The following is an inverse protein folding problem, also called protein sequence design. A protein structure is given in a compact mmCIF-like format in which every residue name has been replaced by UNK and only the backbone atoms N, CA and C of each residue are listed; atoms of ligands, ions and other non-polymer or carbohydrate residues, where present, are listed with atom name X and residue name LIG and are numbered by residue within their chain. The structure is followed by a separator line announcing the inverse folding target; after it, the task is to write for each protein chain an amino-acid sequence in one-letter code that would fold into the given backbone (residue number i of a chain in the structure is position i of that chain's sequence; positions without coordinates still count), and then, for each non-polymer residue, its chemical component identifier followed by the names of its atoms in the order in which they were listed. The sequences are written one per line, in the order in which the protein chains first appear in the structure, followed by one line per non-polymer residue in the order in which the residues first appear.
data_IF_646421227832
#
_entry.id   IF_646421227832
#
_cell.length_a   1.000
_cell.length_b   1.000
_cell.length_c   1.000
_cell.angle_alpha   90.00
_cell.angle_beta   90.00
_cell.angle_gamma   90.00
#
_symmetry.space_group_name_H-M   'P 1'
#
loop_
_entity.id
_entity.type
_entity.pdbx_description
1 polymer ?
#
# COMPACT_ATOMS: atom_id res chain seq x y z
N UNK A 1 35.61 -11.56 -22.00
CA UNK A 1 35.35 -12.14 -23.52
C UNK A 1 33.48 -11.97 -23.40
N UNK A 2 32.60 -12.81 -22.77
CA UNK A 2 30.99 -13.07 -22.41
C UNK A 2 30.15 -11.68 -22.86
N UNK A 3 30.81 -10.16 -22.11
CA UNK A 3 30.51 -9.36 -21.91
C UNK A 3 30.24 -8.56 -23.28
N UNK A 4 31.56 -8.39 -24.26
CA UNK A 4 32.03 -7.69 -25.32
C UNK A 4 31.34 -8.22 -25.93
N UNK A 5 30.80 -9.61 -26.46
CA UNK A 5 30.04 -9.82 -27.81
C UNK A 5 28.57 -9.61 -27.32
N UNK A 6 27.94 -9.55 -26.39
CA UNK A 6 26.55 -9.44 -26.35
C UNK A 6 26.26 -7.89 -26.17
N UNK A 7 27.64 -6.82 -26.00
CA UNK A 7 27.46 -5.33 -26.16
C UNK A 7 27.12 -4.62 -27.95
N UNK A 8 28.05 -5.85 -27.97
CA UNK A 8 28.28 -5.42 -30.32
C UNK A 8 27.39 -6.54 -30.73
N UNK A 9 26.33 -7.53 -30.38
CA UNK A 9 25.29 -7.96 -30.92
C UNK A 9 24.23 -7.27 -30.51
N UNK A 10 24.26 -6.39 -29.92
CA UNK A 10 22.91 -5.59 -29.25
C UNK A 10 22.92 -4.11 -30.27
N UNK A 11 24.33 -3.60 -30.31
CA UNK A 11 24.39 -2.58 -31.14
C UNK A 11 23.66 -3.27 -32.73
N UNK A 12 24.59 -4.50 -33.18
CA UNK A 12 24.14 -4.95 -34.52
C UNK A 12 22.80 -4.85 -34.96
N UNK A 13 21.72 -5.57 -33.28
CA UNK A 13 20.44 -5.64 -33.48
C UNK A 13 19.59 -4.22 -33.69
N UNK A 14 20.72 -3.58 -32.95
CA UNK A 14 19.74 -1.60 -32.82
C UNK A 14 19.56 -1.59 -34.17
N UNK A 15 20.72 -1.25 -34.99
CA UNK A 15 20.83 -0.51 -36.51
C UNK A 15 20.28 -1.25 -36.93
N UNK A 16 19.91 -2.78 -36.90
CA UNK A 16 18.90 -3.81 -38.28
C UNK A 16 17.23 -2.98 -37.90
N UNK A 17 16.98 -3.31 -36.61
CA UNK A 17 15.58 -2.08 -35.92
C UNK A 17 15.38 -0.82 -36.64
N UNK A 18 16.52 -0.45 -36.56
CA UNK A 18 16.29 1.18 -36.94
C UNK A 18 15.98 1.82 -38.69
N UNK A 19 16.78 0.41 -39.40
CA UNK A 19 16.66 0.37 -40.58
C UNK A 19 15.31 -0.32 -41.36
N UNK A 20 15.01 -1.39 -39.86
CA UNK A 20 13.86 -1.64 -40.51
C UNK A 20 12.40 -0.64 -40.21
N UNK A 21 12.58 -0.02 -39.07
CA UNK A 21 11.75 1.00 -38.78
C UNK A 21 11.56 1.79 -40.09
N UNK A 22 12.82 2.66 -40.56
CA UNK A 22 12.50 3.57 -41.74
C UNK A 22 11.76 2.95 -43.35
N UNK A 23 12.35 1.05 -42.96
CA UNK A 23 11.52 0.90 -44.21
C UNK A 23 10.08 0.76 -43.81
N UNK A 24 9.49 0.82 -42.80
CA UNK A 24 8.32 0.69 -42.55
C UNK A 24 7.33 1.80 -42.62
N UNK A 25 8.30 2.92 -41.84
CA UNK A 25 7.50 4.03 -42.37
C UNK A 25 7.25 4.88 -43.72
N UNK A 26 8.43 4.25 -44.62
CA UNK A 26 8.46 4.51 -46.02
C UNK A 26 6.95 3.34 -46.94
N UNK A 27 7.23 2.21 -46.65
CA UNK A 27 6.04 1.75 -47.06
C UNK A 27 4.32 2.49 -46.34
N UNK A 28 4.74 2.85 -45.46
CA UNK A 28 3.46 3.54 -45.15
C UNK A 28 3.08 4.87 -45.73
N UNK A 29 4.36 5.81 -46.06
CA UNK A 29 4.01 6.73 -46.91
C UNK A 29 3.69 6.39 -48.29
N UNK A 30 3.73 5.08 -48.60
CA UNK A 30 3.73 4.67 -50.40
C UNK A 30 2.64 4.01 -49.75
N UNK A 31 1.62 3.92 -49.01
CA UNK A 31 0.57 3.49 -49.07
C UNK A 31 0.00 1.88 -48.63
N UNK A 32 0.99 1.54 -48.46
CA UNK A 32 1.47 -0.20 -48.91
C UNK A 32 1.22 -0.79 -47.64
N UNK A 33 1.37 0.11 -46.48
CA UNK A 33 0.73 -0.75 -45.37
C UNK A 33 -0.07 -0.28 -44.25
N UNK A 34 -1.40 -0.68 -44.07
CA UNK A 34 -2.07 -0.30 -42.61
C UNK A 34 -1.47 0.01 -41.37
N UNK A 35 -1.46 1.02 -40.83
CA UNK A 35 -0.89 1.10 -39.43
C UNK A 35 -2.03 1.25 -38.36
N UNK A 36 -2.17 -0.49 -37.78
CA UNK A 36 -2.96 -0.23 -36.63
C UNK A 36 -3.04 0.53 -35.21
N UNK A 37 -3.71 0.57 -34.96
CA UNK A 37 -3.87 1.62 -33.52
C UNK A 37 -3.21 0.46 -32.53
N UNK A 38 -2.89 1.10 -31.12
CA UNK A 38 -1.78 0.56 -30.31
C UNK A 38 -3.13 -0.06 -29.29
N UNK A 39 -2.80 -1.54 -29.37
CA UNK A 39 -4.01 -2.12 -28.42
C UNK A 39 -3.62 -2.30 -27.00
N UNK A 40 -4.66 -1.01 -26.43
CA UNK A 40 -4.78 -1.43 -25.12
C UNK A 40 -5.70 -2.38 -23.92
N UNK A 41 -4.93 -3.00 -23.27
CA UNK A 41 -6.48 -4.38 -23.04
C UNK A 41 -7.53 -3.86 -22.97
N UNK A 42 -7.95 -3.18 -21.97
CA UNK A 42 -8.75 -2.24 -21.36
C UNK A 42 -10.30 -2.44 -23.02
N UNK A 43 -9.61 -1.50 -23.83
CA UNK A 43 -10.10 -1.58 -25.16
C UNK A 43 -10.55 -2.78 -26.39
N UNK A 44 -9.70 -3.24 -25.96
CA UNK A 44 -10.08 -5.03 -26.86
C UNK A 44 -11.66 -5.09 -27.06
N UNK A 45 -12.64 -5.13 -26.10
CA UNK A 45 -13.64 -5.46 -25.86
C UNK A 45 -14.30 -4.28 -27.10
N UNK A 46 -14.39 -3.27 -26.79
CA UNK A 46 -14.78 -2.31 -28.06
C UNK A 46 -14.56 -2.46 -29.11
N UNK A 47 -13.09 -2.68 -29.37
CA UNK A 47 -12.51 -2.99 -30.69
C UNK A 47 -12.92 -4.31 -31.51
N UNK A 48 -13.63 -4.88 -30.76
CA UNK A 48 -14.48 -6.44 -31.35
C UNK A 48 -15.36 -6.38 -31.36
N UNK A 49 -16.04 -5.22 -31.07
CA UNK A 49 -17.23 -4.62 -31.42
C UNK A 49 -17.44 -3.62 -32.87
N UNK A 50 -16.57 -3.02 -32.50
CA UNK A 50 -16.10 -2.01 -33.98
C UNK A 50 -15.59 -2.76 -35.16
N UNK A 51 -15.26 -3.79 -34.94
CA UNK A 51 -14.72 -4.89 -35.97
C UNK A 51 -16.06 -5.52 -36.60
N UNK A 52 -17.01 -5.96 -35.70
CA UNK A 52 -18.36 -6.56 -36.61
C UNK A 52 -19.12 -5.62 -36.43
N UNK A 53 -19.34 -4.31 -36.58
CA UNK A 53 -19.65 -3.29 -37.84
C UNK A 53 -19.31 -3.47 -39.26
N UNK A 54 -20.01 -3.66 -39.80
CA UNK A 54 -19.93 -3.77 -41.53
C UNK A 54 -20.06 -2.52 -42.05
N UNK A 55 -20.82 -1.65 -41.32
CA UNK A 55 -20.67 -0.12 -41.96
C UNK A 55 -19.03 0.64 -41.26
N UNK A 56 -18.51 0.46 -40.54
CA UNK A 56 -17.09 0.39 -39.85
C UNK A 56 -15.96 0.45 -40.69
N UNK A 57 -15.89 -0.85 -41.00
CA UNK A 57 -15.21 -1.73 -41.41
C UNK A 57 -15.08 -0.91 -43.07
N UNK A 58 -15.98 -0.75 -43.98
CA UNK A 58 -16.30 -0.31 -45.32
C UNK A 58 -15.64 1.10 -45.31
N UNK A 59 -16.19 1.87 -44.19
CA UNK A 59 -15.56 3.91 -43.80
C UNK A 59 -14.19 3.46 -43.30
N UNK A 60 -13.58 2.19 -43.13
CA UNK A 60 -11.76 2.24 -42.94
C UNK A 60 -11.15 1.85 -44.01
N UNK A 61 -12.27 1.10 -45.26
CA UNK A 61 -11.65 0.89 -46.17
C UNK A 61 -11.42 1.68 -47.55
N UNK A 62 -12.44 2.77 -47.06
CA UNK A 62 -12.59 3.94 -48.28
C UNK A 62 -11.15 5.12 -47.91
N UNK A 63 -10.79 5.42 -49.04
CA UNK A 63 -9.55 6.17 -48.80
C UNK A 63 -10.24 8.18 -48.73
N UNK A 64 -10.22 8.94 -47.59
CA UNK A 64 -10.78 9.59 -47.97
C UNK A 64 -10.30 10.87 -47.88
N UNK A 65 -9.79 11.62 -49.11
CA UNK A 65 -9.07 12.23 -49.94
C UNK A 65 -8.82 13.33 -48.99
N UNK A 66 -9.92 13.98 -48.88
CA UNK A 66 -10.07 15.48 -48.07
C UNK A 66 -8.81 15.22 -46.64
N UNK A 67 -9.58 14.63 -46.18
CA UNK A 67 -8.56 13.74 -44.94
C UNK A 67 -7.13 14.02 -44.97
N UNK A 68 -6.63 13.14 -45.87
CA UNK A 68 -5.42 12.96 -46.33
C UNK A 68 -5.36 14.56 -46.92
N UNK A 69 -5.58 15.59 -47.67
CA UNK A 69 -5.78 16.97 -48.13
C UNK A 69 -4.83 18.20 -46.81
N UNK A 70 -5.93 17.76 -45.24
CA UNK A 70 -6.04 18.51 -44.45
C UNK A 70 -4.60 17.97 -43.90
N UNK A 71 -4.47 16.77 -43.33
CA UNK A 71 -3.16 16.05 -42.82
C UNK A 71 -1.83 16.59 -43.16
N UNK A 72 -1.74 16.84 -45.07
CA UNK A 72 -0.47 16.88 -45.27
C UNK A 72 -0.47 18.77 -45.47
N UNK A 73 -1.40 19.68 -44.65
CA UNK A 73 -1.38 20.73 -44.92
C UNK A 73 -0.83 21.21 -42.81
N UNK A 74 -0.52 20.45 -42.11
CA UNK A 74 0.17 20.09 -40.86
C UNK A 74 1.48 19.92 -41.38
N UNK A 75 1.94 21.08 -41.15
CA UNK A 75 3.67 21.23 -40.95
C UNK A 75 4.38 21.22 -39.12
N UNK A 76 3.58 19.65 -38.52
CA UNK A 76 4.43 19.70 -37.40
C UNK A 76 6.19 19.42 -37.38
N UNK A 77 7.04 21.17 -37.24
CA UNK A 77 7.91 21.16 -36.65
C UNK A 77 8.48 20.82 -35.39
N UNK A 78 8.85 19.30 -35.05
CA UNK A 78 9.56 19.30 -34.02
C UNK A 78 10.44 20.24 -33.39
N UNK A 79 10.17 21.81 -32.36
CA UNK A 79 10.96 22.29 -32.18
C UNK A 79 11.74 21.50 -30.98
N UNK A 80 13.20 21.10 -31.35
CA UNK A 80 14.31 20.14 -29.98
C UNK A 80 14.01 21.28 -28.61
N UNK A 81 13.79 20.37 -27.68
CA UNK A 81 13.38 20.69 -26.31
C UNK A 81 14.58 21.44 -26.33
N UNK A 82 14.32 22.45 -25.55
CA UNK A 82 15.83 23.61 -25.14
C UNK A 82 16.72 23.14 -24.54
N UNK A 83 17.80 22.41 -24.55
CA UNK A 83 18.79 21.98 -24.31
C UNK A 83 18.59 22.17 -22.66
N UNK A 84 18.41 20.94 -21.93
CA UNK A 84 18.31 21.03 -20.62
C UNK A 84 19.66 21.36 -20.22
N UNK A 85 19.55 22.59 -19.22
CA UNK A 85 21.34 22.42 -18.60
C UNK A 85 21.58 21.97 -17.51
N UNK A 86 22.26 20.71 -18.06
CA UNK A 86 22.78 19.66 -17.15
C UNK A 86 23.61 20.27 -15.79
N UNK A 87 23.57 20.22 -14.94
CA UNK A 87 24.13 20.82 -14.34
C UNK A 87 26.07 20.01 -14.62
N UNK A 88 27.60 20.93 -14.84
CA UNK A 88 28.99 20.62 -15.02
C UNK A 88 29.13 20.22 -13.71
N UNK A 89 28.17 20.13 -12.73
CA UNK A 89 28.51 19.55 -11.03
C UNK A 89 28.52 17.76 -11.11
N UNK A 90 29.98 17.18 -10.83
CA UNK A 90 29.81 15.61 -11.05
C UNK A 90 28.98 15.43 -9.73
N UNK A 91 27.64 14.65 -9.77
CA UNK A 91 27.08 14.14 -8.66
C UNK A 91 28.02 13.34 -7.91
N UNK A 92 27.72 13.22 -6.76
CA UNK A 92 28.72 11.70 -5.96
C UNK A 92 28.67 10.35 -6.14
N UNK A 93 29.71 10.29 -6.89
CA UNK A 93 29.09 8.21 -6.78
C UNK A 93 29.24 7.46 -5.90
N UNK A 94 28.49 6.19 -6.34
CA UNK A 94 28.81 5.47 -5.46
C UNK A 94 30.06 5.22 -4.44
N UNK A 95 31.45 4.91 -5.31
CA UNK A 95 32.24 4.78 -4.25
C UNK A 95 32.68 6.18 -3.54
N UNK A 96 32.09 7.62 -3.18
CA UNK A 96 32.30 8.45 -2.79
C UNK A 96 31.62 8.26 -1.63
N UNK A 97 30.24 8.05 -1.90
CA UNK A 97 29.34 7.79 -0.51
C UNK A 97 29.76 6.10 0.41
N UNK A 98 30.48 5.68 -0.16
CA UNK A 98 31.05 4.23 0.07
C UNK A 98 32.19 4.64 1.12
N UNK A 99 33.15 5.73 0.62
CA UNK A 99 34.27 6.10 1.79
C UNK A 99 33.98 7.08 2.58
N UNK A 100 32.77 7.80 2.62
CA UNK A 100 32.23 8.54 3.92
C UNK A 100 30.86 8.27 4.77
N UNK A 101 30.90 6.69 4.58
CA UNK A 101 29.62 6.16 4.87
C UNK A 101 29.95 5.86 6.36
N UNK A 102 31.48 6.21 7.12
CA UNK A 102 31.84 5.85 8.85
C UNK A 102 32.09 7.22 9.03
N UNK A 103 31.39 8.65 8.25
CA UNK A 103 32.40 9.70 9.05
C UNK A 103 30.79 10.25 9.57
N UNK A 104 31.45 10.64 10.69
CA UNK A 104 29.98 11.56 12.19
C UNK A 104 29.33 12.18 11.19
N UNK A 105 30.15 13.52 10.71
CA UNK A 105 29.35 13.98 9.73
C UNK A 105 28.55 14.21 8.40
N UNK A 106 29.03 12.67 7.92
CA UNK A 106 28.13 11.47 6.77
C UNK A 106 26.92 11.46 7.06
N UNK A 107 25.70 12.03 7.80
CA UNK A 107 24.91 11.33 7.87
C UNK A 107 23.73 11.61 6.71
N UNK A 108 22.73 10.87 6.25
CA UNK A 108 21.65 10.84 5.36
C UNK A 108 22.24 11.72 3.70
N UNK A 109 23.60 11.78 3.58
CA UNK A 109 24.22 11.86 1.77
C UNK A 109 24.55 13.20 1.87
N UNK A 110 24.70 14.27 2.89
CA UNK A 110 24.80 15.52 3.07
C UNK A 110 26.31 16.07 3.85
N UNK A 111 27.33 16.73 3.29
CA UNK A 111 28.07 17.15 4.30
C UNK A 111 27.49 18.54 5.45
N UNK A 112 27.31 18.40 6.32
CA UNK A 112 26.84 19.61 7.37
C UNK A 112 27.56 20.62 7.20
N UNK A 113 27.18 21.70 7.41
CA UNK A 113 28.41 22.43 7.33
C UNK A 113 28.57 23.32 9.45
N UNK A 114 29.90 23.20 9.76
CA UNK A 114 29.90 23.62 10.87
C UNK A 114 28.69 24.67 11.45
N UNK A 115 28.58 24.28 13.01
CA UNK A 115 27.28 25.17 13.59
C UNK A 115 27.59 26.59 13.37
N UNK A 116 29.04 27.18 13.24
CA UNK A 116 29.13 28.54 13.31
C UNK A 116 28.89 29.23 11.34
N UNK A 117 28.89 28.45 10.79
CA UNK A 117 28.88 28.73 9.14
C UNK A 117 27.10 28.72 8.52
N UNK A 118 26.56 28.27 10.22
CA UNK A 118 24.89 27.98 9.73
C UNK A 118 24.13 29.17 10.02
N UNK A 119 23.60 30.01 9.23
CA UNK A 119 22.85 31.61 9.01
C UNK A 119 21.54 31.18 10.06
N UNK A 120 21.75 32.41 11.18
CA UNK A 120 20.38 32.19 12.00
C UNK A 120 18.85 32.08 11.23
N UNK A 121 18.23 31.50 11.64
CA UNK A 121 17.08 31.30 10.84
C UNK A 121 16.87 30.45 9.66
N UNK A 122 18.32 29.38 9.78
CA UNK A 122 17.97 27.96 9.10
C UNK A 122 18.48 27.14 9.65
N UNK A 123 18.39 25.74 9.94
CA UNK A 123 18.11 24.56 10.22
C UNK A 123 18.95 23.36 8.92
N UNK A 124 19.85 22.50 9.26
CA UNK A 124 20.29 21.18 8.51
C UNK A 124 19.30 20.88 8.59
N UNK A 125 19.16 19.36 7.51
CA UNK A 125 18.65 18.91 6.78
C UNK A 125 18.06 17.36 8.53
N UNK A 126 19.14 17.22 9.19
CA UNK A 126 19.06 16.89 10.70
C UNK A 126 18.80 17.38 11.51
N UNK A 127 19.21 18.45 11.70
CA UNK A 127 18.39 19.47 12.88
C UNK A 127 17.00 19.75 12.47
N UNK A 128 16.61 19.48 11.28
CA UNK A 128 14.88 19.91 11.10
C UNK A 128 14.29 18.48 11.55
N UNK A 129 15.26 17.18 11.42
CA UNK A 129 14.29 15.73 11.29
C UNK A 129 14.25 15.83 12.74
N UNK A 130 15.52 16.50 13.82
CA UNK A 130 14.93 15.94 15.35
C UNK A 130 13.95 16.99 15.92
N UNK A 131 14.06 18.35 15.42
CA UNK A 131 13.03 18.91 16.22
C UNK A 131 11.68 18.55 15.25
N UNK A 132 11.13 18.06 14.34
CA UNK A 132 10.46 17.58 13.61
C UNK A 132 9.60 15.80 14.47
N UNK A 133 10.81 15.07 15.02
CA UNK A 133 10.42 14.46 15.95
C UNK A 133 10.01 14.67 16.89
N UNK A 134 11.17 15.49 17.81
CA UNK A 134 10.75 15.93 18.95
C UNK A 134 9.03 16.31 19.61
N UNK A 135 8.86 17.36 17.79
CA UNK A 135 7.39 17.83 17.97
C UNK A 135 6.18 16.67 17.54
N UNK A 136 6.78 15.99 17.00
CA UNK A 136 5.65 14.88 16.54
C UNK A 136 5.54 13.77 17.90
N UNK A 137 6.16 13.99 19.33
CA UNK A 137 6.18 13.43 20.50
C UNK A 137 5.98 13.87 21.37
N UNK A 138 5.69 15.25 20.87
CA UNK A 138 4.82 16.08 22.20
C UNK A 138 3.17 16.07 21.52
N UNK A 139 3.22 16.30 20.85
CA UNK A 139 1.80 16.16 19.98
C UNK A 139 0.96 14.40 19.45
N UNK A 140 1.72 13.98 20.09
CA UNK A 140 1.26 12.29 20.62
C UNK A 140 0.18 12.28 21.33
N UNK A 141 -1.25 11.73 20.66
CA UNK A 141 -2.61 12.21 21.17
C UNK A 141 -2.40 10.69 22.26
N UNK A 142 -1.73 9.95 21.77
CA UNK A 142 -1.08 8.71 23.52
C UNK A 142 -0.93 9.45 24.88
N UNK A 143 -2.00 8.73 25.80
CA UNK A 143 -1.87 9.19 27.03
C UNK A 143 -2.00 8.19 27.79
N UNK A 144 -0.49 7.03 27.12
CA UNK A 144 0.22 6.45 28.35
C UNK A 144 0.98 6.57 29.01
N UNK A 145 1.16 5.83 30.41
CA UNK A 145 2.49 6.46 31.08
C UNK A 145 3.73 6.42 30.19
N UNK A 146 3.40 5.51 29.29
CA UNK A 146 5.03 5.48 28.87
C UNK A 146 5.29 6.60 27.60
N UNK A 147 4.15 7.18 26.96
CA UNK A 147 3.86 8.10 26.56
C UNK A 147 4.37 9.44 27.51
N UNK A 148 3.58 10.17 28.56
CA UNK A 148 4.40 10.93 29.43
C UNK A 148 5.78 11.05 29.40
N UNK A 149 6.28 9.37 29.61
CA UNK A 149 7.95 10.03 30.10
C UNK A 149 8.75 10.03 28.36
N UNK A 150 8.19 10.11 27.23
CA UNK A 150 8.45 10.10 25.96
C UNK A 150 8.19 11.73 25.93
N UNK A 151 6.62 12.29 26.14
CA UNK A 151 7.10 13.95 26.04
C UNK A 151 8.20 14.66 27.14
N UNK A 152 8.44 13.87 28.29
CA UNK A 152 9.37 14.50 28.70
C UNK A 152 10.58 14.69 28.27
N UNK A 153 11.28 13.70 27.39
CA UNK A 153 12.38 13.12 27.20
C UNK A 153 12.10 14.35 25.61
N UNK A 154 11.13 14.44 24.71
CA UNK A 154 11.21 15.02 23.61
C UNK A 154 11.59 16.82 24.09
N UNK A 155 10.62 17.13 24.83
CA UNK A 155 10.95 18.54 25.90
C UNK A 155 12.32 18.97 26.16
N UNK A 156 13.30 17.81 27.00
CA UNK A 156 14.05 18.17 26.96
C UNK A 156 15.23 18.14 25.83
N UNK A 157 15.55 17.43 25.08
CA UNK A 157 15.42 17.01 23.45
C UNK A 157 15.39 19.08 22.99
N UNK A 158 14.03 19.21 22.91
CA UNK A 158 13.83 20.72 22.11
C UNK A 158 14.29 21.85 22.98
N UNK A 159 14.71 21.46 24.03
CA UNK A 159 15.06 22.76 24.97
C UNK A 159 16.72 22.62 24.85
N UNK A 160 17.24 21.71 24.53
CA UNK A 160 18.73 21.57 24.10
C UNK A 160 19.18 22.00 23.19
N UNK A 161 18.28 21.76 21.77
CA UNK A 161 18.87 21.42 20.30
C UNK A 161 19.25 22.69 19.85
N UNK A 162 20.70 22.48 19.50
CA UNK A 162 21.50 23.80 19.03
C UNK A 162 20.71 24.74 17.94
N UNK A 163 20.00 23.63 17.00
CA UNK A 163 19.16 24.33 16.01
C UNK A 163 17.93 24.77 16.30
N UNK A 164 17.52 24.55 17.41
CA UNK A 164 16.23 24.84 17.77
C UNK A 164 15.91 26.27 18.24
N UNK A 165 17.42 26.81 18.97
CA UNK A 165 17.86 27.90 19.74
C UNK A 165 18.11 29.16 18.43
N UNK A 166 18.37 28.64 17.36
CA UNK A 166 18.79 29.48 16.27
C UNK A 166 17.29 30.01 15.17
N UNK A 167 16.51 28.78 15.65
CA UNK A 167 15.30 29.36 14.79
C UNK A 167 14.03 29.97 15.43
N UNK A 168 13.19 30.79 14.96
CA UNK A 168 11.99 31.21 15.27
C UNK A 168 10.86 30.15 15.56
N UNK A 169 9.84 30.20 16.53
CA UNK A 169 9.14 29.47 17.19
C UNK A 169 8.34 29.45 15.74
N UNK A 170 7.62 30.19 15.16
CA UNK A 170 6.98 30.78 14.32
C UNK A 170 7.57 29.76 12.93
N UNK A 171 8.39 29.60 12.86
CA UNK A 171 9.02 28.78 11.53
C UNK A 171 8.87 27.15 11.47
N UNK A 172 9.47 26.96 12.94
CA UNK A 172 9.13 25.55 13.34
C UNK A 172 7.83 25.20 13.40
N UNK A 173 6.93 26.11 13.46
CA UNK A 173 5.54 25.63 13.39
C UNK A 173 4.63 25.71 12.61
N UNK A 174 5.36 26.00 11.41
CA UNK A 174 4.90 26.36 9.73
C UNK A 174 5.96 25.15 9.49
N UNK A 175 6.71 25.09 9.80
CA UNK A 175 7.22 23.60 9.12
C UNK A 175 6.60 21.93 9.94
N UNK A 176 6.60 21.88 10.98
CA UNK A 176 5.52 21.37 11.38
C UNK A 176 4.35 21.32 11.15
N UNK A 177 3.60 21.81 10.84
CA UNK A 177 2.56 21.79 9.88
C UNK A 177 2.59 21.38 8.21
N UNK A 178 3.37 21.29 7.61
CA UNK A 178 3.75 21.31 6.54
C UNK A 178 4.27 19.68 6.59
N UNK A 179 4.94 19.09 7.35
CA UNK A 179 5.16 17.92 7.87
C UNK A 179 4.81 16.97 8.01
N UNK A 180 3.30 17.22 9.18
CA UNK A 180 2.98 16.31 9.70
C UNK A 180 1.70 15.56 9.21
N UNK A 181 1.82 15.87 8.07
CA UNK A 181 0.80 14.82 7.09
C UNK A 181 1.90 13.75 6.65
N UNK A 182 3.08 14.14 6.52
CA UNK A 182 3.74 13.05 6.35
C UNK A 182 4.23 11.97 7.27
N UNK A 183 3.95 12.41 8.69
CA UNK A 183 4.13 11.23 9.47
C UNK A 183 3.61 10.72 9.27
N UNK A 184 4.68 8.83 9.49
CA UNK A 184 4.23 7.08 9.31
C UNK A 184 4.77 7.22 10.79
N UNK A 185 3.49 6.54 11.48
CA UNK A 185 3.35 6.06 12.90
C UNK A 185 3.47 4.34 12.29
N UNK A 186 4.17 3.76 12.03
CA UNK A 186 4.17 2.39 12.24
C UNK A 186 3.68 1.87 13.22
N UNK A 187 2.82 1.64 13.70
CA UNK A 187 2.05 0.96 15.25
C UNK A 187 2.14 -0.51 14.94
N UNK A 188 3.20 -1.00 15.10
CA UNK A 188 3.34 -2.20 15.57
C UNK A 188 2.19 -2.70 16.56
N UNK A 189 1.72 -3.67 15.83
CA UNK A 189 0.21 -4.25 17.29
C UNK A 189 0.70 -5.23 17.87
N UNK A 190 1.67 -5.14 18.73
CA UNK A 190 1.68 -6.00 19.78
C UNK A 190 1.18 -6.32 20.77
N UNK A 191 0.13 -7.52 20.27
CA UNK A 191 -0.71 -8.72 21.06
C UNK A 191 0.30 -8.92 22.33
N UNK A 192 -0.64 -9.27 23.41
CA UNK A 192 0.10 -9.67 24.88
C UNK A 192 -0.35 -10.87 24.67
N UNK A 193 1.13 -11.99 25.02
CA UNK A 193 1.34 -13.06 24.62
C UNK A 193 0.30 -13.93 25.19
N UNK A 194 -0.68 -13.30 26.84
CA UNK A 194 -1.67 -13.86 27.14
C UNK A 194 -2.60 -14.16 26.47
N UNK A 195 -3.31 -13.43 25.71
CA UNK A 195 -4.42 -12.90 25.17
C UNK A 195 -4.39 -13.53 24.03
N UNK A 196 -3.32 -13.67 23.15
CA UNK A 196 -2.91 -15.06 22.11
C UNK A 196 -2.95 -16.46 22.74
N UNK A 197 -2.61 -16.58 23.91
CA UNK A 197 -2.75 -17.97 24.25
C UNK A 197 -4.12 -18.01 24.63
N UNK A 198 -4.69 -17.24 24.89
CA UNK A 198 -6.38 -17.38 25.51
C UNK A 198 -7.50 -17.50 24.29
N UNK A 199 -7.04 -16.65 23.26
CA UNK A 199 -7.52 -16.90 21.83
C UNK A 199 -7.17 -18.51 21.47
N UNK A 200 -5.99 -19.06 21.58
CA UNK A 200 -5.34 -19.79 21.12
C UNK A 200 -6.07 -21.77 21.72
N UNK A 201 -6.19 -20.96 22.85
CA UNK A 201 -6.72 -22.24 23.68
C UNK A 201 -8.21 -22.41 23.88
N UNK A 202 -9.10 -21.46 23.02
CA UNK A 202 -10.73 -21.14 22.98
C UNK A 202 -10.47 -21.37 21.66
N UNK A 203 -9.63 -21.14 20.97
CA UNK A 203 -10.18 -21.79 19.19
C UNK A 203 -9.62 -23.25 19.11
N UNK A 204 -8.98 -23.61 19.81
CA UNK A 204 -8.92 -25.27 20.23
C UNK A 204 -9.81 -25.85 20.90
N UNK A 205 -10.65 -25.23 21.56
CA UNK A 205 -11.74 -25.96 22.15
C UNK A 205 -11.55 -26.63 23.25
N UNK A 206 -10.41 -25.91 23.88
CA UNK A 206 -9.87 -26.99 25.54
C UNK A 206 -10.32 -25.65 26.69
N UNK A 207 -11.51 -24.64 25.93
CA UNK A 207 -11.93 -23.98 27.13
C UNK A 207 -12.87 -24.83 27.73
N UNK A 208 -13.17 -25.19 28.84
CA UNK A 208 -14.10 -25.30 29.63
C UNK A 208 -15.93 -24.14 29.31
N UNK A 209 -17.02 -24.93 28.39
CA UNK A 209 -18.49 -24.20 28.67
C UNK A 209 -19.23 -23.53 29.25
N UNK A 210 -18.68 -24.52 30.64
CA UNK A 210 -19.59 -24.01 32.08
C UNK A 210 -19.06 -22.77 32.44
N UNK A 211 -17.24 -21.96 32.05
CA UNK A 211 -16.79 -21.02 32.61
C UNK A 211 -17.47 -19.69 31.46
N UNK A 212 -18.10 -20.27 30.79
CA UNK A 212 -18.66 -19.14 29.79
C UNK A 212 -19.49 -18.22 30.07
N UNK A 213 -20.76 -19.14 31.20
CA UNK A 213 -21.77 -18.59 31.50
C UNK A 213 -21.37 -17.44 32.72
N UNK A 214 -20.66 -18.04 33.65
CA UNK A 214 -20.29 -16.89 34.58
C UNK A 214 -19.62 -15.49 34.08
N UNK A 215 -18.65 -15.84 33.01
CA UNK A 215 -17.62 -15.65 32.32
C UNK A 215 -18.87 -13.85 31.85
N UNK A 216 -20.34 -14.56 31.26
CA UNK A 216 -20.89 -13.23 30.58
C UNK A 216 -20.60 -12.00 30.70
N UNK A 217 -20.70 -12.20 32.42
CA UNK A 217 -20.96 -10.43 33.02
C UNK A 217 -19.41 -9.85 32.76
N UNK A 218 -18.50 -10.49 33.16
CA UNK A 218 -16.85 -10.09 33.38
C UNK A 218 -16.45 -10.08 31.92
N UNK A 219 -16.83 -11.27 30.60
CA UNK A 219 -16.15 -10.89 29.46
C UNK A 219 -16.69 -10.18 28.37
N UNK A 220 -18.06 -9.89 28.70
CA UNK A 220 -18.61 -8.76 28.55
C UNK A 220 -18.17 -7.24 29.01
N UNK A 221 -18.04 -7.24 30.39
CA UNK A 221 -17.36 -5.81 30.94
C UNK A 221 -15.76 -5.84 30.40
N UNK A 222 -15.23 -7.06 30.14
CA UNK A 222 -13.46 -6.73 29.83
C UNK A 222 -13.46 -6.67 28.04
N UNK A 223 -14.58 -7.30 27.21
CA UNK A 223 -14.73 -6.78 26.01
C UNK A 223 -14.86 -5.30 25.92
N UNK A 224 -15.62 -4.22 26.73
CA UNK A 224 -16.47 -3.24 27.07
C UNK A 224 -14.95 -2.17 27.73
N UNK A 225 -14.20 -3.25 28.01
CA UNK A 225 -12.69 -2.30 29.24
C UNK A 225 -11.84 -1.74 27.89
N UNK A 226 -12.11 -2.04 26.43
CA UNK A 226 -11.64 -0.84 25.62
C UNK A 226 -12.31 0.36 25.71
N UNK A 227 -11.24 1.53 26.77
CA UNK A 227 -11.91 3.09 27.04
C UNK A 227 -12.78 3.41 26.48
N UNK A 228 -13.06 3.63 24.72
CA UNK A 228 -14.26 3.82 24.59
C UNK A 228 -15.95 3.30 24.42
N UNK A 229 -16.03 2.17 24.86
CA UNK A 229 -17.06 1.52 25.08
C UNK A 229 -17.82 1.21 26.84
N UNK A 230 -16.70 1.84 27.25
CA UNK A 230 -17.05 1.15 28.89
C UNK A 230 -18.17 2.94 29.41
N UNK A 231 -17.60 3.71 28.58
CA UNK A 231 -18.00 5.03 29.12
C UNK A 231 -19.31 5.57 28.63
N UNK A 232 -19.64 4.03 27.59
CA UNK A 232 -21.03 4.11 27.24
C UNK A 232 -22.00 3.29 27.51
N UNK A 233 -21.12 2.08 27.93
CA UNK A 233 -21.47 1.47 29.16
C UNK A 233 -22.60 1.39 30.08
N UNK A 234 -21.35 2.42 31.06
CA UNK A 234 -21.65 2.64 32.40
C UNK A 234 -23.07 4.11 32.31
N UNK A 235 -22.96 4.71 31.08
CA UNK A 235 -24.40 5.43 31.28
C UNK A 235 -25.49 5.12 30.56
N UNK A 236 -25.71 4.17 30.56
CA UNK A 236 -26.91 3.75 29.76
C UNK A 236 -27.70 3.34 31.32
N UNK A 237 -29.04 3.63 31.04
CA UNK A 237 -30.03 2.65 32.46
C UNK A 237 -30.16 1.00 32.30
N UNK A 238 -30.77 0.61 33.48
CA UNK A 238 -30.98 -0.50 33.89
C UNK A 238 -31.92 -1.21 32.72
N UNK A 239 -32.76 -0.32 32.22
CA UNK A 239 -33.59 -0.78 31.42
C UNK A 239 -33.24 -0.73 29.82
N UNK A 240 -32.37 -0.09 29.92
CA UNK A 240 -31.28 -0.40 28.62
C UNK A 240 -30.24 -1.32 28.48
N UNK A 241 -29.80 -1.48 29.60
CA UNK A 241 -28.74 -2.63 29.78
C UNK A 241 -30.10 -3.95 29.65
N UNK A 242 -30.65 -3.87 30.00
CA UNK A 242 -31.75 -5.71 29.78
C UNK A 242 -32.13 -5.51 28.56
N UNK A 243 -32.17 -4.81 27.77
CA UNK A 243 -33.05 -4.37 26.28
C UNK A 243 -31.64 -4.64 25.76
N UNK A 244 -30.77 -4.63 25.84
CA UNK A 244 -28.97 -4.93 25.02
C UNK A 244 -28.65 -6.23 25.25
N UNK A 245 -29.05 -7.00 26.73
CA UNK A 245 -29.09 -8.35 26.92
C UNK A 245 -29.68 -9.07 26.47
N UNK A 246 -31.12 -9.07 26.12
CA UNK A 246 -31.88 -9.67 25.56
C UNK A 246 -31.34 -9.69 23.53
N UNK A 247 -31.05 -8.38 23.20
CA UNK A 247 -30.97 -8.24 22.08
C UNK A 247 -29.33 -9.36 21.54
N UNK A 248 -28.62 -9.40 22.81
CA UNK A 248 -27.61 -9.95 22.40
C UNK A 248 -27.67 -11.57 22.86
N UNK A 249 -28.83 -12.17 23.72
CA UNK A 249 -29.23 -13.24 23.88
C UNK A 249 -29.58 -13.59 22.06
N UNK A 250 -30.63 -12.92 21.90
CA UNK A 250 -31.38 -13.58 20.81
C UNK A 250 -30.11 -13.57 19.75
N UNK A 251 -29.21 -13.00 19.22
CA UNK A 251 -28.43 -13.29 18.02
C UNK A 251 -27.66 -14.30 18.59
N UNK A 252 -27.63 -14.54 19.77
CA UNK A 252 -27.02 -16.19 20.18
C UNK A 252 -27.89 -17.15 19.63
N UNK A 253 -28.94 -16.64 19.96
CA UNK A 253 -29.68 -18.48 19.82
C UNK A 253 -30.07 -18.29 18.40
N UNK A 254 -29.88 -17.50 17.21
CA UNK A 254 -30.07 -17.24 15.88
C UNK A 254 -28.90 -18.06 15.32
N UNK A 255 -27.65 -17.25 16.14
CA UNK A 255 -26.19 -18.21 15.58
C UNK A 255 -25.93 -19.71 16.00
N UNK A 256 -26.26 -20.09 16.63
CA UNK A 256 -26.75 -21.21 17.40
C UNK A 256 -27.63 -22.09 16.21
N UNK A 257 -28.89 -22.09 16.21
CA UNK A 257 -29.78 -22.41 15.31
C UNK A 257 -28.89 -22.32 13.77
N UNK A 258 -28.25 -21.77 13.28
CA UNK A 258 -27.62 -21.85 11.96
C UNK A 258 -26.17 -22.46 11.96
N UNK A 259 -25.78 -23.09 13.36
CA UNK A 259 -24.67 -23.58 13.45
C UNK A 259 -25.30 -25.21 13.48
N UNK A 260 -26.08 -25.38 14.38
CA UNK A 260 -26.99 -26.53 14.34
C UNK A 260 -27.03 -26.71 12.89
N UNK A 261 -27.62 -26.22 12.10
CA UNK A 261 -28.40 -26.17 10.79
C UNK A 261 -26.89 -27.07 10.11
N UNK A 262 -26.35 -26.10 9.88
CA UNK A 262 -24.89 -26.31 9.26
C UNK A 262 -24.16 -27.62 9.86
N UNK A 263 -24.24 -28.29 11.09
CA UNK A 263 -24.05 -29.46 11.63
C UNK A 263 -24.57 -30.42 10.91
N UNK A 264 -25.90 -29.91 10.95
CA UNK A 264 -26.92 -30.91 10.22
C UNK A 264 -26.42 -30.97 8.79
N UNK A 265 -26.66 -30.33 8.11
CA UNK A 265 -25.79 -30.36 6.99
C UNK A 265 -24.64 -31.26 6.46
N UNK A 266 -23.31 -31.12 7.52
CA UNK A 266 -22.21 -32.01 7.55
C UNK A 266 -22.64 -33.40 7.60
N UNK A 267 -23.10 -33.76 8.85
CA UNK A 267 -23.73 -35.26 8.70
C UNK A 267 -24.23 -35.85 7.59
N UNK A 268 -25.12 -34.88 6.99
CA UNK A 268 -25.90 -35.47 5.94
C UNK A 268 -24.68 -35.68 4.26
N UNK A 269 -24.06 -34.71 4.59
CA UNK A 269 -22.71 -34.70 3.75
C UNK A 269 -22.10 -36.38 3.89
N UNK A 270 -21.66 -35.99 5.10
CA UNK A 270 -20.37 -37.50 5.63
C UNK A 270 -21.15 -38.68 5.37
N UNK A 271 -22.63 -38.82 5.62
CA UNK A 271 -23.39 -39.99 5.08
C UNK A 271 -23.07 -40.53 3.87
N UNK A 272 -23.53 -39.52 3.11
CA UNK A 272 -23.71 -39.74 1.52
C UNK A 272 -21.95 -40.37 0.91
N UNK A 273 -20.90 -38.99 1.71
CA UNK A 273 -19.68 -39.84 1.32
C UNK A 273 -19.40 -41.51 1.74
N UNK A 274 -20.00 -41.64 2.97
CA UNK A 274 -19.74 -43.10 3.30
C UNK A 274 -20.73 -43.77 2.73
N UNK A 275 -21.80 -43.78 2.29
CA UNK A 275 -22.62 -44.71 1.04
C UNK A 275 -21.81 -44.57 -0.21
N UNK A 276 -21.37 -43.52 -0.69
CA UNK A 276 -20.57 -43.60 -2.06
C UNK A 276 -19.48 -44.63 -1.80
N UNK A 277 -18.57 -44.16 -0.75
CA UNK A 277 -17.29 -44.89 -0.25
C UNK A 277 -18.10 -46.61 -0.30
N UNK A 278 -19.23 -46.92 0.24
CA UNK A 278 -19.62 -48.14 0.79
C UNK A 278 -20.35 -48.94 -0.94
N UNK A 279 -20.41 -48.19 -1.97
CA UNK A 279 -21.57 -48.23 -3.33
C UNK A 279 -19.79 -48.70 -4.17
N UNK A 280 -18.88 -48.20 -4.25
CA UNK A 280 -17.56 -48.15 -4.78
C UNK A 280 -16.91 -49.63 -4.48
N UNK A 281 -16.81 -49.90 -3.38
CA UNK A 281 -16.72 -51.17 -2.73
C UNK A 281 -17.26 -52.37 -3.11
N UNK A 282 -18.43 -52.05 -2.75
CA UNK A 282 -18.93 -53.54 -3.60
C UNK A 282 -18.87 -53.26 -5.24
N UNK A 283 -18.80 -52.34 -5.89
CA UNK A 283 -18.51 -52.59 -7.25
C UNK A 283 -16.96 -52.82 -7.30
N UNK A 284 -16.03 -53.39 -6.76
CA UNK A 284 -14.92 -54.10 -6.54
C UNK A 284 -14.46 -55.09 -6.09
N UNK A 285 -15.37 -55.58 -5.67
CA UNK A 285 -15.79 -57.00 -5.67
C UNK A 285 -15.72 -58.37 -7.22
N UNK A 286 -15.51 -58.59 -8.00
CA UNK A 286 -14.92 -59.35 -9.06
C UNK A 286 -15.79 -60.61 -8.50
N UNK A 287 -16.60 -61.05 -9.38
CA UNK A 287 -17.29 -62.33 -9.82
C UNK A 287 -16.42 -63.16 -9.99
N UNK A 288 -16.31 -63.97 -8.52
CA UNK A 288 -15.97 -65.66 -8.84
C UNK A 288 -16.89 -66.67 -9.76
#
# INVERSE_FOLDING_TARGET
MKRIWNAVGKTVRDGNFQKKAVNYVEKIEKGSTKVHAPKVPTEEKRFNEAQKDDAVKKDLETRHEGLLGNMNKFKITSVEPPEREVSDKTFPTRESEWYHRNDPVWEFGFYEPEADKIPKNKLTFREALEILEAKGQLNDPEQTPAASKRREIATAALENHAGFARVDQELVDKMYEFFRPFQRKDLQKVVNKHDLAQLQEYLQGRTDDKRLVEGTRDHVRELFKKKLVKEEYDRLDDEEIRKFQEAVLKIREGQHDRLEKRLKDIKTIESKIEEMERKSSEEKKPHE
#
